data_IF_346784928176
#
_entry.id   IF_346784928176
#
_cell.length_a   1.000
_cell.length_b   1.000
_cell.length_c   1.000
_cell.angle_alpha   90.00
_cell.angle_beta   90.00
_cell.angle_gamma   90.00
#
_symmetry.space_group_name_H-M   'P 1'
#
loop_
_entity.id
_entity.type
_entity.pdbx_description
1 polymer ?
#
# COMPACT_ATOMS: atom_id res chain seq x y z
N UNK A 1 1.41 -8.86 0.09
CA UNK A 1 0.80 -8.96 0.77
C UNK A 1 0.64 -10.30 0.79
N UNK A 2 -0.11 -11.60 0.76
CA UNK A 2 -0.78 -12.86 0.39
C UNK A 2 -2.10 -12.52 -0.79
N UNK A 3 -1.97 -13.54 -1.73
CA UNK A 3 -2.62 -13.15 -3.12
C UNK A 3 -4.03 -13.19 -2.17
N UNK A 4 -4.64 -14.24 -1.71
CA UNK A 4 -6.19 -14.54 -1.09
C UNK A 4 -6.41 -13.28 -0.56
N UNK A 5 -5.87 -12.26 0.30
CA UNK A 5 -6.33 -10.98 0.77
C UNK A 5 -6.51 -9.94 -0.46
N UNK A 6 -5.74 -9.76 -1.34
CA UNK A 6 -5.88 -8.68 -2.49
C UNK A 6 -7.10 -9.40 -2.94
N UNK A 7 -7.56 -10.88 -3.30
CA UNK A 7 -8.81 -10.97 -3.95
C UNK A 7 -9.63 -10.51 -2.94
N UNK A 8 -9.86 -10.57 -1.42
CA UNK A 8 -10.83 -10.59 -0.77
C UNK A 8 -11.38 -9.17 -1.23
N UNK A 9 -10.34 -8.39 -1.01
CA UNK A 9 -10.38 -6.83 -0.70
C UNK A 9 -10.70 -6.19 -2.30
N UNK A 10 -10.64 -7.31 -3.23
CA UNK A 10 -11.61 -6.71 -4.33
C UNK A 10 -13.05 -6.86 -4.28
N UNK A 11 -13.30 -8.03 -3.56
CA UNK A 11 -14.86 -8.30 -3.19
C UNK A 11 -15.68 -7.29 -2.31
N UNK A 12 -14.73 -6.35 -1.67
CA UNK A 12 -15.29 -5.02 -0.52
C UNK A 12 -16.05 -3.90 -1.42
N UNK A 13 -15.34 -3.66 -2.40
CA UNK A 13 -16.52 -2.79 -3.51
C UNK A 13 -18.36 -2.87 -3.19
N UNK A 14 -18.74 -1.83 -2.83
CA UNK A 14 -20.58 -1.77 -2.93
C UNK A 14 -20.99 -2.43 -3.90
N UNK A 15 -20.25 -1.69 -5.13
CA UNK A 15 -20.80 -2.15 -6.55
C UNK A 15 -20.82 -3.57 -6.98
N UNK A 16 -19.63 -3.96 -6.70
CA UNK A 16 -19.34 -6.22 -6.59
C UNK A 16 -20.19 -6.78 -5.66
N UNK A 17 -20.46 -5.98 -4.50
CA UNK A 17 -21.74 -6.71 -3.83
C UNK A 17 -23.10 -6.29 -4.26
N UNK A 18 -23.29 -5.86 -4.44
CA UNK A 18 -24.57 -5.33 -4.98
C UNK A 18 -24.70 -6.70 -6.33
N UNK A 19 -23.98 -6.61 -7.13
CA UNK A 19 -23.70 -7.69 -8.10
C UNK A 19 -23.68 -9.60 -8.23
N UNK A 20 -22.80 -9.49 -6.48
CA UNK A 20 -22.93 -10.86 -6.06
C UNK A 20 -24.78 -11.14 -5.24
N UNK A 21 -25.12 -10.14 -4.64
CA UNK A 21 -26.76 -10.49 -4.22
C UNK A 21 -27.85 -10.54 -5.57
N UNK A 22 -27.36 -9.73 -6.94
CA UNK A 22 -28.12 -10.23 -8.30
C UNK A 22 -27.88 -11.50 -8.25
N UNK A 23 -26.71 -12.05 -8.55
CA UNK A 23 -26.67 -13.55 -8.81
C UNK A 23 -26.97 -14.36 -7.43
N UNK A 24 -26.93 -14.16 -6.66
CA UNK A 24 -27.73 -14.83 -5.22
C UNK A 24 -28.85 -15.45 -5.71
N UNK A 25 -29.61 -13.63 -5.61
CA UNK A 25 -31.26 -14.06 -5.72
C UNK A 25 -31.33 -14.71 -7.34
N UNK A 26 -30.75 -14.38 -8.36
CA UNK A 26 -31.00 -15.11 -9.50
C UNK A 26 -30.94 -16.26 -9.77
N UNK A 27 -29.65 -16.95 -8.90
CA UNK A 27 -29.72 -18.58 -8.40
C UNK A 27 -30.73 -18.84 -7.87
N UNK A 28 -31.25 -18.40 -6.64
CA UNK A 28 -32.22 -19.11 -5.95
C UNK A 28 -33.27 -18.68 -6.44
N UNK A 29 -34.42 -17.95 -7.22
CA UNK A 29 -35.32 -17.63 -8.19
C UNK A 29 -35.59 -18.83 -9.21
N UNK A 30 -34.27 -19.06 -10.35
CA UNK A 30 -33.74 -20.26 -10.79
C UNK A 30 -33.75 -21.77 -10.22
N UNK A 31 -33.73 -22.05 -8.66
CA UNK A 31 -33.73 -23.21 -8.06
C UNK A 31 -35.63 -23.45 -7.84
N UNK A 32 -35.76 -22.35 -7.66
CA UNK A 32 -37.27 -22.03 -6.98
C UNK A 32 -38.42 -22.79 -8.22
N UNK A 33 -38.20 -21.89 -9.37
CA UNK A 33 -38.86 -22.04 -10.17
C UNK A 33 -39.08 -23.20 -11.13
N UNK A 34 -38.09 -24.21 -11.15
CA UNK A 34 -37.86 -25.65 -11.03
C UNK A 34 -37.41 -25.28 -12.54
N UNK A 35 -36.65 -24.06 -12.86
CA UNK A 35 -36.25 -24.34 -14.34
C UNK A 35 -34.93 -25.18 -14.51
N UNK A 36 -34.96 -26.21 -14.61
CA UNK A 36 -33.69 -27.14 -15.14
C UNK A 36 -33.59 -27.13 -17.04
N UNK A 37 -32.76 -26.28 -17.21
CA UNK A 37 -32.28 -26.24 -18.37
C UNK A 37 -30.94 -24.95 -18.48
N UNK A 38 -30.10 -25.56 -19.40
CA UNK A 38 -28.96 -24.61 -19.14
C UNK A 38 -28.84 -23.13 -19.28
N UNK A 39 -30.40 -22.63 -19.34
CA UNK A 39 -30.02 -21.13 -19.20
C UNK A 39 -30.70 -20.73 -18.46
N UNK A 40 -30.55 -21.29 -16.86
CA UNK A 40 -31.04 -21.17 -15.76
C UNK A 40 -29.91 -20.96 -15.40
N UNK A 41 -28.64 -21.58 -16.11
CA UNK A 41 -26.94 -20.80 -15.15
C UNK A 41 -26.50 -20.45 -16.10
N UNK A 42 -26.86 -19.55 -16.89
CA UNK A 42 -26.35 -18.56 -18.24
C UNK A 42 -25.98 -17.55 -17.21
N UNK A 43 -27.34 -17.01 -16.67
CA UNK A 43 -27.43 -15.65 -15.95
C UNK A 43 -26.33 -15.64 -14.71
N UNK A 44 -26.31 -16.71 -13.78
CA UNK A 44 -25.43 -16.58 -12.91
C UNK A 44 -23.92 -16.74 -13.23
N UNK A 45 -23.70 -17.27 -14.70
CA UNK A 45 -22.24 -17.73 -14.46
C UNK A 45 -21.95 -16.82 -15.44
N UNK A 46 -22.39 -16.51 -15.94
CA UNK A 46 -21.82 -14.69 -16.98
C UNK A 46 -21.67 -13.65 -15.93
N UNK A 47 -22.34 -13.33 -14.98
CA UNK A 47 -22.13 -12.58 -13.57
C UNK A 47 -21.12 -12.83 -12.64
N UNK A 48 -21.11 -14.33 -12.61
CA UNK A 48 -19.68 -15.02 -12.34
C UNK A 48 -18.54 -14.62 -13.01
N UNK A 49 -18.38 -14.78 -14.18
CA UNK A 49 -17.44 -14.49 -15.38
C UNK A 49 -16.76 -13.48 -15.14
N UNK A 50 -17.89 -12.24 -14.89
CA UNK A 50 -17.11 -10.47 -14.97
C UNK A 50 -16.80 -10.38 -13.81
N UNK A 51 -17.01 -10.50 -12.93
CA UNK A 51 -16.35 -10.85 -11.27
C UNK A 51 -15.26 -11.10 -11.29
N UNK A 52 -15.13 -12.87 -11.79
CA UNK A 52 -13.74 -12.91 -11.70
C UNK A 52 -12.96 -12.35 -12.98
N UNK A 53 -12.92 -11.88 -13.71
CA UNK A 53 -12.42 -10.96 -14.56
C UNK A 53 -11.69 -10.13 -13.73
N UNK A 54 -13.18 -8.88 -13.62
CA UNK A 54 -12.57 -7.99 -12.66
C UNK A 54 -11.76 -8.08 -11.66
N UNK A 55 -11.93 -9.16 -10.50
CA UNK A 55 -11.18 -9.30 -9.80
C UNK A 55 -9.48 -9.53 -10.20
N UNK A 56 -9.59 -10.39 -11.40
CA UNK A 56 -8.49 -10.60 -12.09
C UNK A 56 -7.10 -9.21 -12.29
N UNK A 57 -8.04 -8.65 -13.17
CA UNK A 57 -7.24 -7.21 -13.45
C UNK A 57 -7.33 -6.35 -12.41
N UNK A 58 -8.12 -6.16 -11.42
CA UNK A 58 -8.04 -5.67 -9.93
C UNK A 58 -6.25 -6.32 -9.32
N UNK A 59 -5.96 -7.51 -9.10
CA UNK A 59 -4.74 -8.19 -8.63
C UNK A 59 -3.48 -7.86 -9.79
N UNK A 60 -3.82 -8.00 -10.96
CA UNK A 60 -2.55 -7.34 -12.05
C UNK A 60 -2.48 -5.92 -11.72
N UNK A 61 -3.15 -5.41 -11.98
CA UNK A 61 -2.89 -3.61 -11.52
C UNK A 61 -2.05 -3.15 -9.96
N UNK A 62 -2.56 -3.69 -9.14
CA UNK A 62 -2.08 -3.80 -7.75
C UNK A 62 -1.03 -4.26 -7.69
N UNK A 63 -0.67 -5.31 -8.13
CA UNK A 63 0.55 -6.16 -7.99
C UNK A 63 1.97 -5.43 -9.22
N UNK A 64 1.26 -5.05 -9.78
CA UNK A 64 2.57 -4.38 -11.07
C UNK A 64 2.59 -3.12 -10.38
N UNK A 65 1.78 -2.48 -9.46
CA UNK A 65 2.68 -1.23 -8.53
C UNK A 65 3.21 -1.50 -7.58
N UNK A 66 3.09 -2.57 -6.79
CA UNK A 66 4.00 -3.05 -5.75
C UNK A 66 5.92 -3.44 -6.49
N UNK A 67 5.44 -4.32 -7.36
CA UNK A 67 6.75 -4.52 -8.25
C UNK A 67 7.72 -3.14 -8.48
N UNK A 68 7.01 -2.54 -9.24
CA UNK A 68 7.60 -1.11 -9.91
C UNK A 68 8.63 -0.32 -8.37
N UNK A 69 8.05 -0.54 -7.47
CA UNK A 69 8.31 0.15 -6.42
C UNK A 69 9.66 -1.02 -5.48
N UNK A 70 9.45 -2.44 -5.48
CA UNK A 70 10.27 -3.61 -5.28
C UNK A 70 11.34 -3.02 -5.97
N UNK A 71 11.48 -3.23 -7.31
CA UNK A 71 12.38 -3.07 -7.95
C UNK A 71 13.44 -2.16 -8.04
N UNK A 72 13.03 -0.63 -7.92
CA UNK A 72 13.13 0.21 -7.46
C UNK A 72 14.03 0.24 -6.05
N UNK A 73 13.92 -0.89 -5.29
CA UNK A 73 14.35 -1.01 -3.85
C UNK A 73 15.73 -1.63 -4.34
N UNK A 74 15.29 -2.98 -4.81
CA UNK A 74 16.51 -3.76 -5.42
C UNK A 74 18.21 -2.96 -5.87
N UNK A 75 17.69 -2.12 -6.76
CA UNK A 75 18.88 -1.59 -7.09
C UNK A 75 19.86 -0.75 -6.20
N UNK A 76 19.38 -0.68 -4.79
CA UNK A 76 19.96 -0.30 -3.71
C UNK A 76 20.56 -0.94 -2.93
N UNK A 77 21.41 -1.97 -3.37
CA UNK A 77 22.20 -2.99 -2.06
C UNK A 77 23.32 -2.05 -2.26
N UNK A 78 23.19 -1.52 -1.16
CA UNK A 78 24.00 -0.61 -0.19
C UNK A 78 25.23 -2.06 0.48
N UNK A 79 26.62 -1.57 0.27
CA UNK A 79 27.57 -2.55 0.83
C UNK A 79 28.22 -1.65 2.16
N UNK A 80 28.65 -2.06 3.15
CA UNK A 80 29.51 -1.04 4.09
C UNK A 80 30.58 -2.27 4.59
N UNK A 81 31.56 -1.20 4.74
CA UNK A 81 32.98 -1.42 5.14
C UNK A 81 32.97 -1.90 6.73
N UNK A 82 32.45 -2.39 7.09
CA UNK A 82 32.60 -2.99 9.23
C UNK A 82 34.07 -3.22 9.62
N UNK A 83 33.97 -2.66 10.84
CA UNK A 83 35.27 -3.36 11.85
C UNK A 83 34.68 -3.87 12.44
N UNK A 84 34.94 -6.00 12.54
CA UNK A 84 34.22 -6.71 13.53
C UNK A 84 35.15 -7.04 13.85
N UNK A 85 35.44 -7.48 15.32
CA UNK A 85 36.73 -8.65 16.17
C UNK A 85 37.96 -7.94 15.70
N UNK A 86 38.20 -7.11 14.97
CA UNK A 86 39.37 -6.31 14.80
C UNK A 86 40.10 -6.49 13.65
N UNK A 87 38.78 -7.23 12.49
CA UNK A 87 39.40 -7.22 10.78
C UNK A 87 38.22 -6.08 10.20
N UNK A 88 38.14 -5.86 9.20
CA UNK A 88 37.68 -5.30 8.60
C UNK A 88 36.48 -6.49 7.34
N UNK A 89 35.99 -6.06 7.23
CA UNK A 89 34.74 -6.93 6.72
C UNK A 89 33.70 -6.42 5.83
N UNK A 90 33.63 -6.26 4.59
CA UNK A 90 32.71 -5.44 3.64
C UNK A 90 31.19 -6.46 3.75
N UNK A 91 29.99 -5.82 3.64
CA UNK A 91 29.09 -6.85 4.42
C UNK A 91 27.50 -5.89 3.55
N UNK A 92 26.62 -5.97 3.28
CA UNK A 92 24.89 -5.88 3.06
C UNK A 92 24.89 -4.82 4.12
N UNK A 93 24.18 -3.87 3.78
CA UNK A 93 24.14 -2.45 4.48
C UNK A 93 22.57 -3.20 5.74
N UNK A 94 21.74 -3.99 4.71
CA UNK A 94 20.85 -4.96 5.45
C UNK A 94 21.35 -6.00 6.74
N UNK A 95 22.62 -6.21 7.09
CA UNK A 95 23.31 -6.90 8.03
C UNK A 95 23.71 -6.83 8.93
N UNK A 96 23.92 -4.99 8.90
CA UNK A 96 24.32 -3.86 10.02
C UNK A 96 23.06 -3.90 11.50
N UNK A 97 23.99 -3.67 12.35
CA UNK A 97 23.13 -3.71 13.37
C UNK A 97 24.04 -3.00 14.17
N UNK A 98 23.13 -1.85 15.46
CA UNK A 98 23.68 -0.55 16.44
C UNK A 98 24.66 -1.31 17.02
N UNK A 99 25.76 -0.52 17.66
CA UNK A 99 27.11 -1.23 17.76
C UNK A 99 28.61 -1.41 16.97
N UNK A 100 28.01 -2.02 15.37
CA UNK A 100 28.97 -1.78 14.59
C UNK A 100 29.72 -0.34 14.49
N UNK A 101 30.90 -1.00 14.28
CA UNK A 101 31.76 0.54 13.48
C UNK A 101 32.26 0.25 12.52
N UNK A 102 31.88 1.27 11.60
CA UNK A 102 31.49 1.18 10.37
C UNK A 102 32.74 2.39 9.71
N UNK A 103 33.96 2.15 8.34
CA UNK A 103 34.20 3.44 7.90
C UNK A 103 34.01 3.64 6.87
N UNK A 104 33.31 4.84 7.07
CA UNK A 104 33.09 5.69 5.44
C UNK A 104 34.12 6.18 4.98
N UNK A 105 34.05 6.66 3.54
CA UNK A 105 34.94 7.59 3.21
C UNK A 105 34.29 8.03 1.59
N UNK A 106 35.02 9.13 0.92
CA UNK A 106 34.97 10.05 -0.14
C UNK A 106 33.87 8.90 -1.41
N UNK A 107 32.91 9.28 -1.72
CA UNK A 107 32.01 8.49 -2.37
C UNK A 107 31.28 7.54 -1.89
N UNK A 108 31.63 7.44 -0.85
CA UNK A 108 30.67 5.96 -0.38
C UNK A 108 29.03 6.79 0.42
N UNK A 109 28.04 6.04 0.06
CA UNK A 109 26.59 6.28 0.55
C UNK A 109 26.50 5.78 2.07
N UNK A 110 26.31 6.51 3.19
CA UNK A 110 26.18 6.15 4.57
C UNK A 110 24.93 5.36 4.22
N UNK A 111 25.40 3.88 5.08
CA UNK A 111 24.15 2.97 5.43
C UNK A 111 23.50 3.07 5.99
N UNK A 112 23.96 3.80 7.34
CA UNK A 112 22.68 3.87 8.78
C UNK A 112 23.12 4.88 9.31
N UNK A 113 22.46 5.47 10.11
CA UNK A 113 22.25 6.26 11.11
C UNK A 113 23.46 5.45 12.21
N UNK A 114 24.22 6.64 12.20
CA UNK A 114 25.83 6.25 12.64
C UNK A 114 26.06 7.67 13.78
N UNK A 115 26.76 7.44 14.89
CA UNK A 115 27.41 8.35 15.72
C UNK A 115 28.83 8.59 15.25
N UNK A 116 29.81 9.46 14.40
CA UNK A 116 31.33 9.86 14.40
C UNK A 116 31.86 9.54 15.89
N UNK A 117 33.05 8.51 15.62
CA UNK A 117 33.49 7.90 16.88
C UNK A 117 35.38 8.89 16.50
N UNK A 118 35.81 8.98 15.18
CA UNK A 118 37.04 8.97 14.55
C UNK A 118 37.08 9.81 13.48
N UNK A 119 37.86 10.81 13.26
CA UNK A 119 37.88 11.47 12.21
C UNK A 119 39.17 11.12 11.68
N UNK A 120 39.67 9.91 10.33
CA UNK A 120 41.02 9.67 10.05
C UNK A 120 41.16 10.80 8.93
N UNK A 121 40.84 12.07 8.46
CA UNK A 121 40.84 12.86 7.29
C UNK A 121 41.21 14.26 8.24
N UNK A 122 41.44 15.27 8.09
CA UNK A 122 41.87 16.72 8.41
C UNK A 122 39.76 17.01 8.43
N UNK A 123 39.12 16.89 7.66
CA UNK A 123 37.92 17.25 7.54
C UNK A 123 36.90 16.19 6.72
N UNK A 124 35.49 16.05 7.45
CA UNK A 124 34.64 15.30 7.17
C UNK A 124 33.50 16.03 6.59
N UNK A 125 33.13 16.06 5.40
CA UNK A 125 32.13 16.79 4.43
C UNK A 125 31.14 15.65 3.86
N UNK A 126 29.78 16.00 4.00
CA UNK A 126 28.79 15.44 3.87
C UNK A 126 27.50 15.50 3.04
N UNK A 127 27.27 15.93 2.08
CA UNK A 127 26.03 16.32 1.35
C UNK A 127 24.48 15.39 1.99
N UNK A 128 23.82 16.31 2.15
CA UNK A 128 22.92 15.65 3.40
C UNK A 128 21.21 16.46 2.53
N UNK A 129 21.32 16.47 1.32
CA UNK A 129 20.52 17.16 0.51
C UNK A 129 19.20 16.68 0.48
N UNK A 130 19.05 15.31 0.48
CA UNK A 130 18.38 14.07 0.69
C UNK A 130 17.00 14.40 1.63
N UNK A 131 17.63 14.86 3.37
CA UNK A 131 17.40 15.60 4.60
C UNK A 131 16.95 16.52 4.99
N UNK A 132 17.68 17.69 4.68
CA UNK A 132 17.73 19.01 4.27
C UNK A 132 17.24 20.15 3.16
N UNK A 133 17.04 19.56 2.04
CA UNK A 133 16.52 19.85 0.99
C UNK A 133 17.98 21.03 0.67
N UNK A 134 18.94 21.29 1.32
CA UNK A 134 20.23 22.27 1.18
C UNK A 134 21.20 21.40 0.41
N UNK A 135 21.56 22.09 -0.97
CA UNK A 135 22.38 21.52 -1.68
C UNK A 135 24.05 21.81 -1.78
N UNK A 136 24.00 22.39 0.10
CA UNK A 136 25.69 22.60 0.59
C UNK A 136 25.98 21.09 1.30
N UNK A 137 26.98 20.78 0.41
CA UNK A 137 28.00 19.99 1.82
C UNK A 137 28.11 20.51 3.11
N UNK A 138 28.06 19.66 4.51
CA UNK A 138 27.97 20.42 5.58
C UNK A 138 29.44 19.64 6.37
N UNK A 139 30.15 20.55 7.23
CA UNK A 139 31.19 20.34 7.95
C UNK A 139 30.71 18.87 9.08
N UNK A 140 31.03 18.22 8.96
CA UNK A 140 30.94 17.18 10.34
C UNK A 140 31.94 17.33 11.50
N UNK A 141 31.87 16.85 13.08
CA UNK A 141 32.34 17.35 13.45
C UNK A 141 32.59 16.24 15.03
N UNK A 142 33.40 15.78 15.65
CA UNK A 142 33.35 14.89 17.19
C UNK A 142 32.80 15.10 17.65
N UNK A 143 32.92 16.34 18.33
CA UNK A 143 32.00 16.86 19.72
C UNK A 143 30.92 16.77 19.56
N UNK A 144 30.18 16.60 20.97
CA UNK A 144 28.60 16.51 21.32
C UNK A 144 27.88 17.67 20.99
N UNK A 145 26.59 17.53 20.14
CA UNK A 145 25.67 18.88 19.43
C UNK A 145 24.91 18.94 21.38
N UNK A 146 25.36 20.24 21.59
CA UNK A 146 24.86 21.01 22.87
C UNK A 146 22.79 20.93 23.24
N UNK A 147 22.34 21.02 22.46
CA UNK A 147 20.83 21.27 22.64
C UNK A 147 20.13 19.60 22.13
N UNK A 148 19.26 19.26 22.92
CA UNK A 148 18.70 18.38 23.55
C UNK A 148 18.04 17.94 22.46
N UNK A 149 17.25 18.38 21.83
CA UNK A 149 16.19 18.70 21.01
C UNK A 149 16.58 19.57 19.81
N UNK A 150 18.14 19.31 19.40
CA UNK A 150 18.60 19.41 17.93
C UNK A 150 17.96 19.01 16.56
N UNK A 151 17.67 20.35 15.65
CA UNK A 151 17.17 19.61 14.20
C UNK A 151 18.21 18.81 13.44
N UNK A 152 17.98 17.92 12.30
CA UNK A 152 19.46 16.82 12.19
C UNK A 152 19.88 18.28 11.08
N UNK A 153 20.10 19.56 11.09
CA UNK A 153 21.17 20.35 10.82
C UNK A 153 22.51 20.36 11.36
N UNK A 154 21.89 20.80 12.99
CA UNK A 154 22.75 21.18 13.83
C UNK A 154 23.11 19.64 14.51
N UNK A 155 22.99 18.72 14.03
CA UNK A 155 23.83 17.48 14.40
C UNK A 155 24.93 17.08 13.66
N UNK A 156 25.57 18.06 13.94
CA UNK A 156 27.47 17.82 12.83
C UNK A 156 28.04 16.69 13.24
N UNK A 157 27.65 16.24 14.24
CA UNK A 157 28.41 14.70 14.79
C UNK A 157 28.10 13.15 14.51
N UNK A 158 26.57 13.40 13.70
CA UNK A 158 25.87 12.48 12.97
C UNK A 158 25.81 11.98 11.76
N UNK A 159 26.07 10.82 11.44
CA UNK A 159 26.24 10.55 9.76
C UNK A 159 24.63 10.04 9.09
N UNK A 160 23.65 10.37 8.60
CA UNK A 160 22.46 10.37 8.37
C UNK A 160 22.10 8.92 7.52
N UNK A 161 21.74 7.85 7.25
CA UNK A 161 21.59 6.75 6.23
C UNK A 161 20.37 7.46 4.82
N UNK A 162 21.32 7.22 3.75
CA UNK A 162 20.85 7.77 1.95
C UNK A 162 22.02 8.87 1.99
N UNK A 163 22.84 9.55 3.16
CA UNK A 163 23.66 10.78 2.31
C UNK A 163 24.67 10.15 2.32
N UNK A 164 25.53 11.21 1.52
CA UNK A 164 26.93 10.59 0.90
C UNK A 164 27.96 11.97 1.17
N UNK A 165 28.85 10.68 1.20
CA UNK A 165 30.36 11.33 1.95
C UNK A 165 30.93 12.30 0.82
N UNK A 166 31.43 13.63 0.92
CA UNK A 166 32.23 13.89 -0.59
C UNK A 166 33.25 14.21 0.16
N UNK A 167 33.78 14.65 1.29
CA UNK A 167 35.03 14.46 1.43
C UNK A 167 35.40 14.26 2.59
N UNK A 168 37.13 13.42 2.54
CA UNK A 168 37.42 12.98 3.67
C UNK A 168 36.78 11.54 4.21
N UNK A 169 37.23 11.09 4.85
CA UNK A 169 36.99 9.78 5.71
C UNK A 169 36.96 9.88 7.34
N UNK A 170 36.17 8.55 7.75
CA UNK A 170 35.50 8.62 9.09
C UNK A 170 35.62 7.45 9.50
N UNK A 171 35.52 7.21 10.98
CA UNK A 171 35.21 6.18 11.67
C UNK A 171 33.89 6.56 12.37
N UNK A 172 32.82 5.60 12.53
CA UNK A 172 31.42 5.48 12.93
C UNK A 172 30.36 4.59 13.32
N UNK A 173 29.88 4.84 14.78
CA UNK A 173 29.27 3.83 15.38
C UNK A 173 27.86 3.87 14.98
N UNK A 174 27.11 2.79 14.39
CA UNK A 174 26.06 2.50 14.16
C UNK A 174 24.82 2.58 15.69
N UNK A 175 24.30 3.70 15.22
CA UNK A 175 23.03 4.22 16.30
C UNK A 175 21.88 3.74 15.88
N UNK A 176 21.16 3.61 14.50
CA UNK A 176 20.36 3.41 14.19
C UNK A 176 19.71 2.68 12.37
N UNK A 177 19.27 1.56 13.12
CA UNK A 177 19.12 1.01 11.24
C UNK A 177 17.87 0.75 10.86
N UNK A 178 17.11 0.57 9.97
CA UNK A 178 16.42 0.64 9.43
C UNK A 178 14.96 1.65 9.60
N UNK A 179 13.92 0.70 10.10
CA UNK A 179 13.08 2.17 10.04
C UNK A 179 13.11 3.09 11.70
N UNK A 180 14.60 2.77 12.28
CA UNK A 180 15.00 3.74 13.35
C UNK A 180 15.83 4.61 12.62
N UNK A 181 16.24 4.63 11.94
CA UNK A 181 16.67 6.01 11.23
C UNK A 181 15.93 6.78 10.92
N UNK A 182 16.73 8.28 10.50
CA UNK A 182 15.89 9.69 10.33
C UNK A 182 15.26 9.33 9.00
N UNK A 183 15.95 8.40 7.88
CA UNK A 183 14.59 8.37 6.78
C UNK A 183 14.09 7.15 6.83
N UNK A 184 14.65 6.50 7.56
CA UNK A 184 12.87 5.35 8.10
C UNK A 184 11.77 5.71 8.13
N UNK A 185 12.41 7.03 9.84
CA UNK A 185 11.17 7.83 10.41
C UNK A 185 10.35 8.15 9.35
N UNK A 186 10.76 9.03 8.01
CA UNK A 186 9.70 9.91 7.17
C UNK A 186 9.80 8.97 6.54
N UNK A 187 10.10 7.99 5.78
CA UNK A 187 9.37 6.52 5.07
C UNK A 187 7.65 5.88 6.09
N UNK A 188 8.67 5.87 7.05
CA UNK A 188 7.44 5.50 7.87
C UNK A 188 6.06 6.06 8.34
N UNK A 189 6.27 7.48 8.40
CA UNK A 189 5.60 8.88 8.02
C UNK A 189 5.01 9.07 6.94
N UNK A 190 5.45 8.37 6.03
CA UNK A 190 4.76 8.40 4.62
C UNK A 190 3.59 7.38 4.50
N UNK A 191 4.33 5.95 4.96
CA UNK A 191 3.50 4.84 4.96
C UNK A 191 2.19 5.05 5.67
N UNK A 192 2.45 6.05 7.10
CA UNK A 192 1.36 5.64 8.04
C UNK A 192 0.39 7.26 7.24
N UNK A 193 0.42 7.79 6.39
CA UNK A 193 -0.47 8.37 5.38
C UNK A 193 -1.39 7.54 4.83
N UNK A 194 -2.44 7.19 5.48
CA UNK A 194 -3.41 6.37 4.57
C UNK A 194 -3.90 6.77 3.19
N UNK A 195 -3.88 6.02 2.10
CA UNK A 195 -3.75 5.92 0.68
C UNK A 195 -5.03 6.99 0.61
N UNK A 196 -5.29 8.14 0.63
CA UNK A 196 -6.53 8.72 0.45
C UNK A 196 -6.94 8.50 -0.40
N UNK A 197 -7.95 7.87 -1.16
CA UNK A 197 -8.82 7.90 -2.12
C UNK A 197 -8.69 9.15 -2.84
N UNK A 198 -8.32 8.94 -4.32
CA UNK A 198 -8.36 10.14 -5.02
C UNK A 198 -9.65 11.01 -5.05
N UNK A 199 -9.54 12.11 -5.38
CA UNK A 199 -10.53 13.21 -5.35
C UNK A 199 -11.65 12.23 -6.27
N UNK A 200 -11.38 12.36 -7.53
CA UNK A 200 -12.13 11.44 -8.66
C UNK A 200 -13.06 9.89 -8.15
N UNK A 201 -12.07 9.48 -7.35
CA UNK A 201 -12.31 7.81 -6.95
C UNK A 201 -13.34 7.90 -5.95
N UNK A 202 -12.68 9.10 -5.24
CA UNK A 202 -13.90 9.66 -4.14
C UNK A 202 -15.42 9.95 -4.71
N UNK A 203 -15.78 10.66 -5.94
CA UNK A 203 -16.72 10.97 -6.37
C UNK A 203 -17.67 9.70 -6.99
N UNK A 204 -16.60 8.96 -7.70
CA UNK A 204 -17.16 7.68 -8.07
C UNK A 204 -18.05 6.85 -6.94
N UNK A 205 -17.18 6.31 -6.33
CA UNK A 205 -17.97 5.77 -4.87
C UNK A 205 -19.31 6.38 -5.00
N UNK A 206 -19.26 8.06 -4.45
CA UNK A 206 -20.57 8.58 -4.25
C UNK A 206 -21.51 8.54 -5.09
N UNK A 207 -21.07 8.88 -6.36
CA UNK A 207 -22.39 8.36 -7.68
C UNK A 207 -22.32 6.83 -7.73
N UNK A 208 -21.55 5.67 -7.59
CA UNK A 208 -22.29 4.71 -7.62
C UNK A 208 -22.96 4.32 -6.39
N UNK A 209 -22.76 4.63 -5.08
CA UNK A 209 -23.41 4.59 -3.75
C UNK A 209 -24.91 4.96 -4.06
N UNK A 210 -25.28 6.79 -4.63
CA UNK A 210 -26.43 7.11 -5.20
C UNK A 210 -27.26 6.75 -6.45
N UNK A 211 -26.23 6.17 -7.06
CA UNK A 211 -27.28 5.28 -8.26
C UNK A 211 -27.92 4.23 -7.71
N UNK A 212 -27.37 3.46 -6.71
CA UNK A 212 -27.82 2.12 -6.02
C UNK A 212 -28.89 2.82 -5.00
N UNK A 213 -28.51 3.73 -4.27
CA UNK A 213 -29.88 4.17 -4.18
C UNK A 213 -31.08 4.24 -4.60
N UNK A 214 -31.12 4.90 -5.46
CA UNK A 214 -31.95 5.24 -6.66
C UNK A 214 -32.31 4.24 -7.21
N UNK A 215 -31.85 3.26 -7.92
CA UNK A 215 -32.59 1.54 -8.38
C UNK A 215 -33.01 1.01 -7.25
N UNK A 216 -32.48 0.69 -5.78
CA UNK A 216 -33.34 0.12 -4.88
C UNK A 216 -34.69 0.35 -4.52
N UNK A 217 -34.69 2.34 -4.65
CA UNK A 217 -35.56 3.18 -4.59
C UNK A 217 -37.14 2.76 -4.89
N UNK A 218 -36.93 2.58 -6.79
CA UNK A 218 -37.87 1.92 -7.77
C UNK A 218 -37.83 0.80 -7.87
N UNK A 219 -36.69 -0.22 -7.22
CA UNK A 219 -37.24 -1.50 -7.18
C UNK A 219 -38.25 -2.05 -6.13
N UNK A 220 -38.50 -1.20 -5.48
CA UNK A 220 -39.24 -1.64 -3.89
C UNK A 220 -40.76 -0.36 -4.43
N UNK A 221 -40.52 0.56 -5.16
CA UNK A 221 -41.93 1.40 -5.66
C UNK A 221 -42.65 0.46 -6.26
N UNK A 222 -42.01 -0.39 -7.48
CA UNK A 222 -41.99 -1.06 -8.50
C UNK A 222 -43.45 -2.39 -7.71
N UNK A 223 -42.55 -2.91 -6.69
CA UNK A 223 -42.84 -3.84 -6.14
C UNK A 223 -44.08 -3.59 -5.28
N UNK A 224 -44.15 -1.96 -4.38
CA UNK A 224 -45.23 -1.59 -3.75
C UNK A 224 -46.58 -1.51 -4.88
N UNK A 225 -46.18 -0.95 -6.25
CA UNK A 225 -47.20 -0.98 -6.93
C UNK A 225 -48.15 -2.10 -7.53
N UNK A 226 -47.10 -3.20 -7.78
CA UNK A 226 -47.40 -4.49 -8.04
C UNK A 226 -47.96 -5.84 -7.24
N UNK A 227 -48.05 -5.12 -5.83
CA UNK A 227 -48.76 -5.75 -4.92
C UNK A 227 -50.50 -5.75 -5.03
N UNK A 228 -50.71 -4.90 -5.51
CA UNK A 228 -52.15 -5.02 -6.19
C UNK A 228 -52.51 -6.13 -7.37
N UNK A 229 -51.36 -6.50 -8.43
CA UNK A 229 -51.46 -7.65 -9.38
C UNK A 229 -51.37 -9.13 -8.69
N UNK A 230 -50.71 -9.03 -7.40
CA UNK A 230 -50.20 -10.11 -7.16
C UNK A 230 -51.58 -11.21 -6.88
N UNK A 231 -52.81 -11.03 -7.14
CA UNK A 231 -53.92 -11.63 -6.74
C UNK A 231 -54.95 -11.66 -7.93
N UNK A 232 -53.99 -11.61 -9.24
CA UNK A 232 -54.95 -11.84 -10.30
C UNK A 232 -54.71 -13.37 -10.58
N UNK A 233 -55.87 -13.95 -11.08
CA UNK A 233 -56.49 -15.80 -10.96
C UNK A 233 -55.24 -16.45 -12.04
N UNK A 234 -54.62 -15.71 -12.93
CA UNK A 234 -53.62 -15.53 -14.21
C UNK A 234 -52.36 -16.66 -13.48
N UNK A 235 -52.15 -16.08 -12.17
CA UNK A 235 -50.57 -16.23 -12.02
C UNK A 235 -50.52 -17.77 -11.01
N UNK A 236 -51.98 -18.32 -10.43
CA UNK A 236 -52.06 -19.72 -9.94
C UNK A 236 -51.37 -19.20 -8.59
N UNK A 237 -51.56 -18.20 -8.08
CA UNK A 237 -51.23 -18.04 -6.44
C UNK A 237 -50.39 -16.68 -6.12
N UNK A 238 -50.40 -16.11 -4.68
CA UNK A 238 -49.72 -14.41 -4.68
C UNK A 238 -48.22 -14.89 -4.79
N UNK A 239 -47.84 -16.12 -4.08
CA UNK A 239 -46.25 -15.81 -4.06
C UNK A 239 -45.91 -16.62 -5.43
N UNK A 240 -46.45 -16.83 -6.76
CA UNK A 240 -46.09 -16.92 -7.62
C UNK A 240 -46.12 -15.78 -8.79
N UNK A 241 -47.33 -14.39 -8.66
CA UNK A 241 -47.34 -13.82 -9.17
C UNK A 241 -45.80 -12.32 -8.52
N UNK A 242 -45.64 -12.68 -6.78
CA UNK A 242 -44.02 -12.29 -6.43
C UNK A 242 -43.25 -12.11 -7.07
N UNK A 243 -43.21 -13.42 -7.41
CA UNK A 243 -41.84 -14.24 -8.25
C UNK A 243 -42.05 -13.63 -9.71
N UNK A 244 -42.90 -13.65 -10.08
CA UNK A 244 -42.69 -13.16 -11.14
C UNK A 244 -41.85 -11.67 -11.98
N UNK A 245 -43.05 -10.76 -11.19
CA UNK A 245 -42.36 -9.38 -10.92
C UNK A 245 -41.47 -8.94 -10.33
N UNK A 246 -40.61 -9.77 -9.23
CA UNK A 246 -39.33 -10.00 -9.11
C UNK A 246 -38.46 -10.09 -9.98
N UNK A 247 -38.69 -10.89 -10.88
CA UNK A 247 -37.69 -10.98 -12.16
C UNK A 247 -37.96 -10.02 -13.00
N UNK A 248 -38.85 -9.77 -13.10
CA UNK A 248 -38.75 -8.49 -14.16
C UNK A 248 -38.61 -7.35 -13.76
#
# INVERSE_FOLDING_TARGET
TPFWKLVLKQFDDLLVKILIAAAVVSFLLARLNGETGLTAFLEPSVIFMILAANAAVGVITETNAEKALEELRAYQADVATVLRNGCFSILPATELVPGDIVEVGVGCKVPADMRMVEMLSHQLRVDQAILTGESCSVAKELDSTSAMNAVYQDKTNILFSGTVVVAGRARAVVIGVGSNTAMGSIRDAMLRTEDEATPLKKKLDEFGTFLAKVIAGICILVWVVNIGHFRDPSHGGFLRGAIHYFKV
#
